data_IF_264709792238
#
_entry.id   IF_264709792238
#
_cell.length_a   1.000
_cell.length_b   1.000
_cell.length_c   1.000
_cell.angle_alpha   90.00
_cell.angle_beta   90.00
_cell.angle_gamma   90.00
#
_symmetry.space_group_name_H-M   'P 1'
#
loop_
_entity.id
_entity.type
_entity.pdbx_description
1 polymer ?
#
# COMPACT_ATOMS: atom_id res chain seq x y z
N UNK A 1 31.90 -20.49 21.77
CA UNK A 1 30.27 -21.30 22.00
C UNK A 1 29.42 -19.93 22.79
N UNK A 2 29.06 -19.08 21.86
CA UNK A 2 28.11 -17.87 21.97
C UNK A 2 27.27 -17.62 21.07
N UNK A 3 26.78 -18.48 20.04
CA UNK A 3 26.03 -18.18 19.09
C UNK A 3 24.48 -18.54 19.39
N UNK A 4 24.08 -18.17 20.20
CA UNK A 4 22.78 -18.21 20.46
C UNK A 4 21.66 -17.30 21.14
N UNK A 5 21.35 -16.33 20.51
CA UNK A 5 19.97 -15.50 21.22
C UNK A 5 19.77 -14.48 19.99
N UNK A 6 19.32 -14.58 19.02
CA UNK A 6 18.38 -13.54 18.15
C UNK A 6 17.11 -14.08 17.58
N UNK A 7 16.51 -14.70 18.39
CA UNK A 7 15.16 -15.42 18.05
C UNK A 7 14.42 -14.51 17.19
N UNK A 8 13.55 -15.10 15.90
CA UNK A 8 12.69 -15.02 15.27
C UNK A 8 11.89 -13.65 15.56
N UNK A 9 11.24 -13.88 17.16
CA UNK A 9 10.34 -12.62 17.85
C UNK A 9 11.33 -11.45 18.25
N UNK A 10 12.71 -11.99 18.83
CA UNK A 10 13.33 -10.53 18.64
C UNK A 10 13.84 -9.68 16.96
N UNK A 11 14.13 -10.29 16.89
CA UNK A 11 14.39 -9.50 15.04
C UNK A 11 13.04 -8.63 15.13
N UNK A 12 12.00 -9.67 14.66
CA UNK A 12 10.69 -8.93 14.25
C UNK A 12 9.97 -7.80 14.75
N UNK A 13 10.65 -7.77 16.65
CA UNK A 13 10.13 -6.81 17.52
C UNK A 13 11.06 -5.39 17.38
N UNK A 14 12.12 -5.39 17.00
CA UNK A 14 13.74 -4.56 17.14
C UNK A 14 13.17 -3.98 15.52
N UNK A 15 12.90 -4.72 14.55
CA UNK A 15 12.24 -4.09 13.49
C UNK A 15 11.08 -3.43 13.54
N UNK A 16 10.34 -3.54 13.80
CA UNK A 16 9.00 -3.10 14.23
C UNK A 16 9.54 -1.47 14.87
N UNK A 17 10.41 -1.32 15.61
CA UNK A 17 10.95 0.03 16.70
C UNK A 17 11.73 0.82 15.34
N UNK A 18 12.78 0.15 15.14
CA UNK A 18 13.78 0.99 13.72
C UNK A 18 13.03 1.60 13.00
N UNK A 19 12.13 0.96 12.04
CA UNK A 19 11.52 1.27 11.16
C UNK A 19 10.68 2.62 11.68
N UNK A 20 10.28 2.71 12.15
CA UNK A 20 9.19 3.83 12.88
C UNK A 20 10.29 5.25 12.93
N UNK A 21 11.41 4.90 14.10
CA UNK A 21 12.23 6.38 13.90
C UNK A 21 13.16 6.32 12.78
N UNK A 22 13.33 5.40 12.07
CA UNK A 22 14.27 5.78 11.04
C UNK A 22 13.17 6.92 10.04
N UNK A 23 11.91 6.76 9.73
CA UNK A 23 11.02 7.45 9.11
C UNK A 23 10.69 8.59 10.31
N UNK A 24 11.08 8.86 11.55
CA UNK A 24 11.01 10.05 12.47
C UNK A 24 11.74 10.97 12.04
N UNK A 25 12.94 10.38 11.83
CA UNK A 25 14.43 10.97 11.97
C UNK A 25 14.37 11.34 10.23
N UNK A 26 13.85 10.98 9.54
CA UNK A 26 13.64 11.59 7.79
C UNK A 26 14.84 10.87 7.33
N UNK A 27 15.15 9.53 7.92
CA UNK A 27 16.48 8.76 7.48
C UNK A 27 16.10 7.95 6.05
N UNK A 28 16.60 7.76 4.90
CA UNK A 28 16.61 6.82 4.05
C UNK A 28 16.74 5.65 3.61
N UNK A 29 15.67 4.48 3.49
CA UNK A 29 16.15 3.25 4.53
C UNK A 29 16.96 2.22 3.37
N UNK A 30 17.82 2.81 3.49
CA UNK A 30 19.11 2.26 2.75
C UNK A 30 19.65 0.90 3.70
N UNK A 31 20.17 -0.35 3.59
CA UNK A 31 20.44 -1.41 3.62
C UNK A 31 21.24 -0.80 5.08
N UNK A 32 22.41 0.15 4.63
CA UNK A 32 23.47 0.39 5.53
C UNK A 32 22.72 1.39 6.46
N UNK A 33 21.72 2.09 6.28
CA UNK A 33 21.05 2.97 7.52
C UNK A 33 20.18 1.95 8.13
N UNK A 34 19.23 0.77 7.25
CA UNK A 34 18.64 -0.08 8.59
C UNK A 34 19.46 -0.38 9.31
N UNK A 35 20.71 -1.18 8.80
CA UNK A 35 21.59 -2.22 9.67
C UNK A 35 21.73 -0.99 11.03
N UNK A 36 22.34 0.11 11.20
CA UNK A 36 22.62 1.24 11.79
C UNK A 36 21.63 1.62 12.87
N UNK A 37 20.14 1.61 12.21
CA UNK A 37 19.11 1.64 13.25
C UNK A 37 18.54 0.52 13.75
N UNK A 38 19.03 -0.60 13.32
CA UNK A 38 18.33 -1.86 13.58
C UNK A 38 19.17 -2.23 14.94
N UNK A 39 20.30 -2.19 14.82
CA UNK A 39 21.46 -2.42 16.28
C UNK A 39 21.04 -1.45 16.83
N UNK A 40 21.36 0.09 16.66
CA UNK A 40 20.82 1.02 17.35
C UNK A 40 19.50 0.66 17.95
N UNK A 41 18.33 0.34 17.73
CA UNK A 41 17.26 -0.22 18.18
C UNK A 41 17.20 -1.24 18.93
N UNK A 42 18.00 -2.49 18.76
CA UNK A 42 18.11 -3.61 19.42
C UNK A 42 19.05 -3.21 20.72
N UNK A 43 19.95 -1.93 20.92
CA UNK A 43 20.56 -1.48 22.10
C UNK A 43 21.58 -2.61 22.84
N UNK A 44 22.37 -2.99 21.34
CA UNK A 44 23.54 -4.12 22.32
C UNK A 44 25.00 -3.24 21.75
N UNK A 45 24.58 -2.44 20.93
CA UNK A 45 26.23 -1.64 20.94
C UNK A 45 25.82 -0.46 21.73
N UNK A 46 26.54 -0.08 22.47
CA UNK A 46 26.74 1.18 23.84
C UNK A 46 27.22 2.46 22.84
N UNK A 47 28.22 2.31 22.21
CA UNK A 47 28.94 3.04 21.63
C UNK A 47 28.47 3.21 20.18
N UNK A 48 27.51 2.94 19.59
CA UNK A 48 26.45 3.05 18.48
C UNK A 48 25.65 4.01 18.95
N UNK A 49 24.95 3.57 19.94
CA UNK A 49 23.77 4.16 20.65
C UNK A 49 24.09 5.44 21.10
N UNK A 50 24.92 5.72 22.13
CA UNK A 50 25.48 6.99 22.38
C UNK A 50 26.00 7.92 21.13
N UNK A 51 26.38 7.50 20.08
CA UNK A 51 26.49 8.62 19.07
C UNK A 51 25.42 8.97 18.57
N UNK A 52 24.36 7.89 18.19
CA UNK A 52 22.87 8.12 17.92
C UNK A 52 22.36 9.28 18.62
N UNK A 53 22.29 8.77 19.82
CA UNK A 53 21.63 9.67 21.25
C UNK A 53 22.27 11.36 21.11
N UNK A 54 23.57 11.69 21.19
CA UNK A 54 24.16 12.60 21.11
C UNK A 54 23.81 13.53 19.80
N UNK A 55 23.99 12.87 18.39
CA UNK A 55 23.30 13.53 17.73
C UNK A 55 22.10 13.96 17.21
N UNK A 56 21.16 12.95 18.19
CA UNK A 56 19.83 13.41 18.30
C UNK A 56 19.39 14.09 19.15
N UNK A 57 20.06 14.61 20.55
CA UNK A 57 20.07 15.81 21.52
C UNK A 57 20.43 16.94 21.03
N UNK A 58 21.28 17.10 19.87
CA UNK A 58 21.94 18.15 19.14
C UNK A 58 20.78 18.73 17.82
N UNK A 59 19.67 17.53 17.66
CA UNK A 59 18.79 18.09 16.54
C UNK A 59 19.24 17.97 15.02
N UNK A 60 20.60 16.75 15.01
CA UNK A 60 21.14 16.84 13.94
C UNK A 60 20.26 16.24 12.52
N UNK A 61 20.75 16.33 11.41
CA UNK A 61 19.86 15.60 10.38
C UNK A 61 20.97 14.43 9.55
N UNK A 62 19.82 13.09 10.17
CA UNK A 62 20.50 12.48 9.21
C UNK A 62 20.74 12.83 7.92
N UNK A 63 22.21 13.31 7.23
CA UNK A 63 21.84 13.27 5.89
C UNK A 63 22.96 12.31 5.44
N UNK A 64 23.34 12.09 4.34
CA UNK A 64 24.22 10.77 3.36
C UNK A 64 25.32 10.90 4.06
N UNK A 65 26.38 12.20 4.33
CA UNK A 65 27.82 12.45 5.01
C UNK A 65 27.59 11.35 6.21
N UNK A 66 26.42 11.60 7.48
CA UNK A 66 26.55 11.66 8.48
C UNK A 66 26.08 10.08 8.44
N UNK A 67 25.41 9.40 7.58
CA UNK A 67 25.22 8.14 7.61
C UNK A 67 25.62 7.36 7.76
N UNK A 68 26.89 7.65 6.18
CA UNK A 68 27.77 7.11 5.87
C UNK A 68 29.16 7.06 6.88
N UNK A 69 29.45 8.29 7.57
CA UNK A 69 30.62 8.06 8.83
C UNK A 69 29.92 7.21 9.90
N UNK A 70 28.48 7.24 10.12
CA UNK A 70 28.36 6.01 11.62
C UNK A 70 28.80 4.83 10.79
N UNK A 71 27.93 4.45 9.29
CA UNK A 71 28.62 3.47 8.58
C UNK A 71 29.87 3.05 8.93
N UNK A 72 31.09 3.62 8.51
CA UNK A 72 32.27 3.31 8.35
C UNK A 72 33.15 3.52 9.55
N UNK A 73 32.49 4.14 10.57
CA UNK A 73 32.84 4.12 12.16
C UNK A 73 32.34 3.40 12.78
N UNK A 74 31.71 1.95 12.78
CA UNK A 74 30.92 1.29 13.38
C UNK A 74 30.53 -0.15 12.64
N UNK A 75 31.09 -0.44 11.49
CA UNK A 75 30.87 -1.70 10.91
C UNK A 75 31.95 -2.27 10.07
N UNK A 76 33.28 -1.29 9.76
CA UNK A 76 34.16 -1.32 8.85
C UNK A 76 35.20 -2.61 9.37
N UNK A 77 35.16 -3.19 10.49
CA UNK A 77 36.48 -4.27 10.17
C UNK A 77 35.73 -5.67 10.33
N UNK A 78 35.64 -6.73 9.13
CA UNK A 78 35.82 -7.56 8.91
C UNK A 78 35.20 -8.71 9.36
N UNK A 79 34.39 -8.34 9.98
CA UNK A 79 33.34 -9.89 10.24
C UNK A 79 32.31 -9.40 9.25
N UNK A 80 32.12 -7.95 8.62
CA UNK A 80 30.97 -7.41 7.96
C UNK A 80 30.72 -8.05 6.35
N UNK A 81 31.28 -9.10 6.18
CA UNK A 81 30.85 -9.46 4.57
C UNK A 81 30.26 -11.11 4.92
N UNK A 82 30.68 -11.86 6.12
CA UNK A 82 29.60 -12.98 5.81
C UNK A 82 27.83 -12.40 6.68
N UNK A 83 28.37 -11.81 7.30
CA UNK A 83 27.11 -11.47 7.89
C UNK A 83 26.17 -10.42 7.21
N UNK A 84 26.79 -9.60 5.89
CA UNK A 84 26.26 -8.63 5.51
C UNK A 84 25.40 -9.65 4.20
N UNK A 85 26.07 -10.77 3.65
CA UNK A 85 25.44 -11.75 2.71
C UNK A 85 24.54 -12.38 2.94
N UNK A 86 24.80 -13.07 4.78
CA UNK A 86 23.40 -13.70 5.18
C UNK A 86 22.15 -12.71 5.38
N UNK A 87 22.67 -11.29 5.78
CA UNK A 87 21.59 -10.29 5.72
C UNK A 87 20.57 -9.89 4.56
N UNK A 88 21.68 -10.06 3.60
CA UNK A 88 21.41 -9.79 2.08
C UNK A 88 19.66 -10.64 1.63
N UNK A 89 20.74 -12.00 1.91
CA UNK A 89 19.89 -13.51 1.50
C UNK A 89 18.42 -13.24 2.32
N UNK A 90 18.37 -12.87 3.90
CA UNK A 90 17.62 -12.67 4.46
C UNK A 90 16.22 -11.77 4.23
N UNK A 91 16.99 -10.68 3.96
CA UNK A 91 15.89 -9.28 3.23
C UNK A 91 15.69 -9.97 1.98
N UNK A 92 16.35 -10.61 1.50
CA UNK A 92 15.65 -10.98 -0.35
C UNK A 92 14.23 -11.64 0.46
N UNK A 93 14.37 -12.86 0.93
CA UNK A 93 13.22 -13.82 1.47
C UNK A 93 12.34 -13.03 1.81
N UNK A 94 12.49 -12.40 3.12
CA UNK A 94 11.50 -11.27 3.55
C UNK A 94 10.56 -10.52 2.55
N UNK A 95 11.44 -9.91 1.86
CA UNK A 95 10.74 -8.76 0.50
C UNK A 95 9.91 -9.87 -0.12
N UNK A 96 10.55 -10.84 -0.96
CA UNK A 96 9.90 -11.57 -2.01
C UNK A 96 9.18 -12.45 -0.50
N UNK A 97 8.68 -13.11 0.06
CA UNK A 97 7.43 -12.86 1.33
C UNK A 97 6.12 -12.13 1.19
N UNK A 98 6.58 -10.81 1.37
CA UNK A 98 5.46 -10.10 1.25
C UNK A 98 5.04 -9.70 0.08
N UNK A 99 5.68 -9.37 -1.10
CA UNK A 99 5.17 -10.18 -2.45
C UNK A 99 4.50 -10.79 -2.84
N UNK A 100 4.99 -11.73 -2.61
CA UNK A 100 3.51 -13.08 -2.71
C UNK A 100 2.09 -13.07 -1.86
N UNK A 101 2.63 -12.25 -0.58
CA UNK A 101 1.14 -12.13 0.00
C UNK A 101 0.52 -11.30 -0.69
N UNK A 102 1.07 -9.90 -1.24
CA UNK A 102 0.31 -9.39 -1.95
C UNK A 102 -0.25 -9.75 -3.69
N UNK A 103 0.80 -10.83 -3.77
CA UNK A 103 -0.09 -11.73 -5.19
C UNK A 103 -1.05 -12.28 -4.71
N UNK A 104 -1.89 -13.04 -3.57
CA UNK A 104 -2.02 -14.26 -3.28
C UNK A 104 -3.28 -13.19 -3.02
N UNK A 105 -3.39 -11.81 -2.32
CA UNK A 105 -4.41 -11.05 -2.35
C UNK A 105 -5.00 -10.47 -3.53
N UNK A 106 -4.39 -10.14 -4.22
CA UNK A 106 -4.98 -9.81 -5.92
C UNK A 106 -5.58 -10.49 -6.79
N UNK A 107 -6.74 -9.94 -7.42
CA UNK A 107 -7.53 -11.04 -8.83
C UNK A 107 -6.83 -11.25 -9.67
N UNK A 108 -6.33 -12.39 -9.82
CA UNK A 108 -5.34 -13.25 -11.03
C UNK A 108 -6.06 -12.98 -12.16
N UNK A 109 -7.48 -12.84 -12.49
CA UNK A 109 -8.41 -12.55 -13.79
C UNK A 109 -8.15 -11.44 -14.38
N UNK A 110 -7.54 -10.45 -13.87
CA UNK A 110 -7.84 -9.22 -14.56
C UNK A 110 -6.54 -8.85 -14.99
N UNK A 111 -6.01 -7.48 -16.15
CA UNK A 111 -5.11 -7.11 -16.50
C UNK A 111 -4.01 -7.02 -15.50
N UNK A 112 -4.28 -6.25 -14.26
CA UNK A 112 -3.68 -6.16 -13.22
C UNK A 112 -2.63 -7.49 -12.61
N UNK A 113 -3.46 -8.62 -12.42
CA UNK A 113 -2.58 -9.75 -12.41
C UNK A 113 -1.69 -10.13 -13.16
N UNK A 114 -2.11 -9.90 -14.46
CA UNK A 114 -0.99 -10.56 -15.32
C UNK A 114 0.79 -9.76 -15.10
N UNK A 115 0.10 -8.30 -14.57
CA UNK A 115 1.32 -7.18 -14.39
C UNK A 115 1.73 -7.92 -12.93
N UNK A 116 0.70 -8.09 -12.28
CA UNK A 116 1.01 -8.67 -10.55
C UNK A 116 2.20 -10.34 -10.90
N UNK A 117 2.27 -11.23 -11.98
CA UNK A 117 2.78 -12.56 -12.48
C UNK A 117 3.96 -12.07 -12.97
N UNK A 118 4.27 -10.93 -14.07
CA UNK A 118 5.35 -10.28 -14.68
C UNK A 118 6.39 -9.69 -13.27
N UNK A 119 5.57 -8.95 -12.64
CA UNK A 119 6.38 -8.71 -11.70
C UNK A 119 6.80 -10.07 -10.49
N UNK A 120 6.09 -11.22 -10.10
CA UNK A 120 7.02 -12.69 -9.62
C UNK A 120 8.05 -12.91 -10.35
N UNK A 121 8.00 -12.90 -11.32
CA UNK A 121 9.11 -13.54 -12.54
C UNK A 121 10.07 -12.32 -12.32
N UNK A 122 10.51 -11.16 -12.51
CA UNK A 122 11.35 -10.34 -12.42
C UNK A 122 11.95 -10.23 -10.86
N UNK A 123 11.39 -10.79 -9.86
CA UNK A 123 11.34 -11.05 -8.74
C UNK A 123 12.46 -12.58 -8.23
N UNK A 124 11.55 -13.28 -8.52
CA UNK A 124 12.70 -14.78 -8.99
C UNK A 124 13.73 -14.57 -9.72
N UNK A 125 14.14 -14.00 -10.65
CA UNK A 125 15.34 -13.77 -11.12
C UNK A 125 16.21 -12.54 -10.76
N UNK A 126 15.92 -11.76 -9.57
CA UNK A 126 16.60 -10.71 -9.06
C UNK A 126 17.63 -11.47 -8.08
N UNK A 127 18.68 -11.26 -8.21
CA UNK A 127 19.77 -11.50 -7.75
C UNK A 127 20.46 -10.24 -6.32
N UNK A 128 19.96 -8.98 -6.92
CA UNK A 128 20.26 -7.90 -5.95
C UNK A 128 19.57 -7.42 -5.12
N UNK A 129 19.30 -6.88 -4.03
CA UNK A 129 18.22 -6.17 -3.35
C UNK A 129 18.04 -4.86 -4.15
N UNK A 130 18.85 -4.05 -4.59
CA UNK A 130 18.26 -3.17 -5.63
C UNK A 130 16.93 -3.40 -6.68
N UNK A 131 17.28 -4.49 -7.04
CA UNK A 131 16.30 -5.18 -8.07
C UNK A 131 15.17 -5.34 -7.64
N UNK A 132 14.97 -6.01 -6.51
CA UNK A 132 13.76 -6.48 -5.37
C UNK A 132 12.89 -4.63 -5.40
N UNK A 133 13.86 -3.86 -4.72
CA UNK A 133 13.33 -2.87 -4.40
C UNK A 133 12.68 -1.94 -5.43
N UNK A 134 13.19 -1.57 -6.46
CA UNK A 134 12.44 -1.48 -7.55
C UNK A 134 11.35 -2.12 -8.20
N UNK A 135 11.26 -3.15 -8.25
CA UNK A 135 10.40 -4.05 -8.74
C UNK A 135 9.01 -3.81 -7.71
N UNK A 136 8.98 -3.79 -6.28
CA UNK A 136 8.25 -3.08 -5.16
C UNK A 136 7.66 -2.04 -5.31
N UNK A 137 8.62 -1.20 -6.01
CA UNK A 137 8.16 0.44 -5.53
C UNK A 137 7.29 0.81 -7.35
N UNK A 138 7.79 -0.26 -7.99
CA UNK A 138 6.79 -0.55 -9.49
C UNK A 138 5.63 -1.01 -8.73
N UNK A 139 5.06 -1.64 -8.54
CA UNK A 139 4.17 -2.90 -7.62
C UNK A 139 3.05 -2.31 -6.74
N UNK A 140 4.02 -1.19 -6.11
CA UNK A 140 3.24 -0.36 -5.27
C UNK A 140 2.83 0.68 -6.00
N UNK A 141 3.44 1.81 -7.13
CA UNK A 141 2.98 2.47 -8.21
C UNK A 141 1.67 2.04 -8.78
N UNK A 142 1.81 1.09 -9.48
CA UNK A 142 0.78 0.51 -9.94
C UNK A 142 -0.74 -0.34 -9.16
N UNK A 143 -0.42 -0.51 -8.09
CA UNK A 143 -1.44 -0.70 -6.83
C UNK A 143 -2.17 0.55 -6.69
N UNK A 144 -1.71 1.79 -6.32
CA UNK A 144 -2.04 2.99 -6.19
C UNK A 144 -3.17 3.30 -7.31
N UNK A 145 -2.19 3.53 -8.53
CA UNK A 145 -2.87 3.64 -9.88
C UNK A 145 -4.42 2.88 -10.30
N UNK A 146 -4.21 1.42 -9.89
CA UNK A 146 -5.34 0.42 -9.75
C UNK A 146 -6.66 0.78 -8.64
N UNK A 147 -5.80 1.21 -7.21
CA UNK A 147 -6.88 1.97 -6.28
C UNK A 147 -7.70 3.16 -6.39
N UNK A 148 -6.61 3.74 -7.46
CA UNK A 148 -7.21 5.07 -7.87
C UNK A 148 -8.42 5.12 -9.16
N UNK A 149 -8.05 3.92 -9.99
CA UNK A 149 -9.31 3.84 -11.17
C UNK A 149 -9.95 3.37 -10.39
N UNK A 150 -10.14 2.49 -9.76
CA UNK A 150 -11.18 1.67 -9.06
C UNK A 150 -12.12 2.73 -8.24
N UNK A 151 -11.57 3.91 -7.00
CA UNK A 151 -12.18 4.75 -6.64
C UNK A 151 -13.19 5.52 -7.80
N UNK A 152 -12.46 5.61 -9.01
CA UNK A 152 -13.06 6.98 -9.86
C UNK A 152 -14.33 6.01 -10.08
N UNK A 153 -13.95 4.92 -10.74
CA UNK A 153 -14.98 3.86 -10.99
C UNK A 153 -16.51 3.64 -10.43
N UNK A 154 -15.95 3.81 -8.71
CA UNK A 154 -17.14 3.37 -8.16
C UNK A 154 -18.13 4.81 -7.84
N UNK A 155 -17.21 6.09 -8.26
CA UNK A 155 -17.88 7.44 -8.16
C UNK A 155 -19.18 7.82 -9.26
N UNK A 156 -18.22 7.08 -10.55
CA UNK A 156 -18.95 6.98 -11.50
C UNK A 156 -19.93 6.09 -11.46
N UNK A 157 -20.04 4.89 -10.87
CA UNK A 157 -21.36 4.36 -10.98
C UNK A 157 -22.17 4.66 -10.20
N UNK A 158 -21.94 5.37 -8.66
CA UNK A 158 -22.95 5.90 -8.32
C UNK A 158 -23.14 7.03 -8.79
N UNK A 159 -23.01 8.32 -9.42
CA UNK A 159 -23.80 9.20 -10.16
C UNK A 159 -24.28 8.52 -10.99
N UNK A 160 -23.69 7.45 -11.81
CA UNK A 160 -24.86 6.86 -12.87
C UNK A 160 -26.30 6.51 -12.50
N UNK A 161 -26.26 5.53 -10.70
CA UNK A 161 -27.38 5.48 -10.82
C UNK A 161 -28.08 6.46 -9.82
N UNK A 162 -27.55 7.56 -9.48
CA UNK A 162 -28.22 8.83 -9.06
C UNK A 162 -28.68 9.31 -9.97
N UNK A 163 -28.38 9.54 -11.19
CA UNK A 163 -29.06 10.19 -12.28
C UNK A 163 -30.18 9.42 -13.01
N UNK A 164 -30.10 7.55 -12.97
CA UNK A 164 -31.11 6.50 -13.20
C UNK A 164 -32.42 6.88 -12.31
N UNK A 165 -32.14 6.91 -10.82
CA UNK A 165 -32.99 7.41 -9.92
C UNK A 165 -33.81 8.63 -10.43
N UNK A 166 -33.17 9.75 -10.84
CA UNK A 166 -33.28 11.20 -10.60
C UNK A 166 -34.70 10.67 -12.36
N UNK A 167 -34.01 10.59 -13.18
CA UNK A 167 -34.75 9.86 -14.42
C UNK A 167 -36.10 8.59 -14.18
N UNK A 168 -35.77 7.77 -13.38
CA UNK A 168 -36.96 7.38 -13.26
C UNK A 168 -38.19 8.07 -12.61
N UNK A 169 -37.57 9.00 -11.58
CA UNK A 169 -38.81 9.63 -10.97
C UNK A 169 -39.20 10.89 -11.53
N UNK A 170 -38.82 11.62 -12.62
CA UNK A 170 -39.20 12.08 -13.21
C UNK A 170 -40.03 11.74 -14.25
N UNK A 171 -40.12 10.50 -14.54
CA UNK A 171 -40.64 10.14 -15.69
C UNK A 171 -42.13 9.39 -15.20
N UNK A 172 -42.05 9.15 -14.27
CA UNK A 172 -43.45 8.82 -12.96
C UNK A 172 -44.02 10.40 -12.83
N UNK A 173 -43.54 11.42 -12.65
CA UNK A 173 -43.98 12.83 -12.65
C UNK A 173 -44.67 13.12 -14.06
N UNK A 174 -43.91 12.68 -14.99
CA UNK A 174 -44.28 13.23 -16.46
C UNK A 174 -45.95 11.86 -16.67
N UNK A 175 -45.58 10.43 -16.26
CA UNK A 175 -46.81 9.97 -16.45
C UNK A 175 -47.81 10.07 -15.81
N UNK A 176 -47.89 10.60 -14.56
CA UNK A 176 -49.17 11.02 -13.64
C UNK A 176 -49.40 12.70 -13.97
N UNK A 177 -48.43 13.56 -14.38
CA UNK A 177 -49.06 14.89 -15.17
C UNK A 177 -49.70 14.49 -16.46
N UNK A 178 -49.30 13.52 -17.45
CA UNK A 178 -50.21 13.24 -18.47
C UNK A 178 -51.16 12.46 -18.54
N UNK A 179 -51.98 12.12 -17.09
CA UNK A 179 -52.59 11.29 -17.07
C UNK A 179 -53.72 12.12 -16.04
N UNK A 180 -53.29 13.09 -15.56
CA UNK A 180 -54.18 14.31 -14.98
C UNK A 180 -54.50 15.28 -15.70
N UNK A 181 -55.65 16.01 -15.48
CA UNK A 181 -56.41 17.09 -16.14
C UNK A 181 -55.68 18.79 -15.38
N UNK A 182 -55.12 19.35 -16.34
CA UNK A 182 -54.88 20.20 -15.15
C UNK A 182 -55.59 21.48 -15.13
N UNK A 183 -57.03 21.72 -15.11
CA UNK A 183 -58.06 22.91 -14.50
C UNK A 183 -58.59 22.68 -13.46
N UNK A 184 -58.73 20.84 -13.35
CA UNK A 184 -59.77 20.05 -12.51
C UNK A 184 -58.27 19.49 -11.07
N UNK A 185 -57.73 18.99 -11.66
CA UNK A 185 -56.33 18.32 -10.80
C UNK A 185 -57.06 16.26 -10.72
N UNK A 186 -57.60 16.10 -11.19
CA UNK A 186 -58.63 15.09 -12.02
C UNK A 186 -58.37 13.97 -13.18
N UNK A 187 -58.27 12.67 -12.71
CA UNK A 187 -57.81 12.17 -13.99
C UNK A 187 -58.74 12.26 -15.59
N UNK A 188 -57.01 12.69 -16.10
CA UNK A 188 -58.03 12.96 -17.71
C UNK A 188 -58.74 12.02 -18.23
N UNK A 189 -59.72 11.85 -19.49
CA UNK A 189 -59.74 10.77 -20.47
C UNK A 189 -59.23 10.08 -20.70
N UNK A 190 -57.93 10.08 -21.40
CA UNK A 190 -56.55 8.70 -21.15
C UNK A 190 -56.52 8.18 -20.03
N UNK A 191 -56.55 8.85 -18.47
CA UNK A 191 -56.39 7.82 -17.84
C UNK A 191 -57.92 7.32 -17.24
N UNK A 192 -58.95 7.56 -17.19
CA UNK A 192 -60.15 7.21 -17.38
C UNK A 192 -60.19 5.88 -18.48
N UNK A 193 -59.95 6.21 -19.48
CA UNK A 193 -60.06 4.73 -20.42
C UNK A 193 -58.98 3.43 -20.06
N UNK A 194 -57.52 3.86 -19.78
CA UNK A 194 -56.56 3.44 -19.51
C UNK A 194 -57.21 2.41 -18.05
N UNK A 195 -57.80 2.92 -16.92
CA UNK A 195 -58.21 1.84 -15.69
C UNK A 195 -59.87 1.53 -16.39
N UNK A 196 -60.66 1.79 -17.26
CA UNK A 196 -61.65 0.61 -17.85
C UNK A 196 -60.91 -0.30 -18.72
N UNK A 197 -59.88 -0.23 -19.53
CA UNK A 197 -59.76 -1.47 -19.55
C UNK A 197 -58.87 -2.34 -18.07
N UNK A 198 -58.11 -2.29 -17.75
CA UNK A 198 -57.65 -3.10 -17.04
C UNK A 198 -59.04 -3.61 -15.93
N UNK A 199 -60.00 -3.01 -16.12
CA UNK A 199 -61.33 -3.32 -15.50
C UNK A 199 -61.83 -4.69 -16.38
N UNK A 200 -61.40 -5.03 -17.50
CA UNK A 200 -62.20 -5.66 -18.42
C UNK A 200 -60.97 -7.32 -18.31
N UNK A 201 -59.59 -6.59 -17.89
CA UNK A 201 -58.88 -8.15 -18.48
C UNK A 201 -59.12 -8.59 -17.07
#
# INVERSE_FOLDING_TARGET
MAEGKRDESFIAATARRALPLMVKHKVPPTPQNYQIWFEYAAGERDELVADIDARLAFGETFTEDVNRYLYEKHFTEREERELMEHANQESQRILKGIVRQLLSQGDLTSAYGDKLQEYSRQLDSATEVLDIQHVIADMLKETHEMTAQSRRMQQELRAATEQADALRKRLKETEKESLTDPLTGLGNRKAFNENLAECHA
#
